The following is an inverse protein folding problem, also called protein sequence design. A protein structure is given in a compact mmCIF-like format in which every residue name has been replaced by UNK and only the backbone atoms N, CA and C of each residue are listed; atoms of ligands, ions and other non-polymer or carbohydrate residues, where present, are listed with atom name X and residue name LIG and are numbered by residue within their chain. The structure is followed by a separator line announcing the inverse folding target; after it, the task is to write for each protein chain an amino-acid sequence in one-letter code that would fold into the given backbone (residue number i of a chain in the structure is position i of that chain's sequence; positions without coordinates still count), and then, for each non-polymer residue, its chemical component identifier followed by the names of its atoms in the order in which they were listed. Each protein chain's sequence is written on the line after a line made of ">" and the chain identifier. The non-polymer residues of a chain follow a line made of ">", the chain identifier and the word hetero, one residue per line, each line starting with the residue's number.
data_IF_930647776917
#
_entry.id   IF_930647776917
#
_cell.length_a   1.000
_cell.length_b   1.000
_cell.length_c   1.000
_cell.angle_alpha   90.00
_cell.angle_beta   90.00
_cell.angle_gamma   90.00
#
_symmetry.space_group_name_H-M   'P 1'
#
loop_
_entity.id
_entity.type
_entity.pdbx_description
1 polymer ?
#
# COMPACT_ATOMS: atom_id res chain seq x y z
N UNK A 1 8.87 17.66 23.80
CA UNK A 1 9.87 17.29 22.64
C UNK A 1 9.11 16.39 21.67
N UNK A 2 8.45 16.97 20.59
CA UNK A 2 7.40 16.33 19.78
C UNK A 2 8.08 15.31 19.04
N UNK A 3 8.89 14.02 20.00
CA UNK A 3 9.18 12.91 19.28
C UNK A 3 8.29 12.19 18.51
N UNK A 4 7.77 12.74 17.93
CA UNK A 4 6.60 12.12 16.74
C UNK A 4 7.87 11.91 15.48
N UNK A 5 7.60 10.53 15.03
CA UNK A 5 8.24 10.43 13.61
C UNK A 5 8.04 11.16 12.28
N UNK A 6 8.68 11.53 11.87
CA UNK A 6 8.54 12.63 10.71
C UNK A 6 7.94 11.73 9.62
N UNK A 7 7.35 10.25 9.85
CA UNK A 7 6.11 9.87 8.67
C UNK A 7 5.26 9.81 9.62
N UNK A 8 5.02 10.22 10.83
CA UNK A 8 3.49 10.07 11.47
C UNK A 8 2.33 10.88 10.79
N UNK A 9 1.00 10.26 10.78
CA UNK A 9 0.26 11.04 10.68
C UNK A 9 -0.26 12.47 10.75
N UNK A 10 0.01 12.63 12.01
CA UNK A 10 -0.25 13.67 12.58
C UNK A 10 0.81 14.98 12.42
N UNK A 11 1.76 14.55 11.88
CA UNK A 11 2.96 14.97 11.30
C UNK A 11 2.54 15.88 9.61
N UNK A 12 2.10 14.61 8.90
CA UNK A 12 1.69 14.53 7.76
C UNK A 12 0.73 15.52 7.37
N UNK A 13 -0.67 15.49 8.33
CA UNK A 13 -1.53 16.26 8.43
C UNK A 13 -0.82 17.66 8.54
N UNK A 14 -0.12 18.38 9.00
CA UNK A 14 0.76 19.85 9.08
C UNK A 14 1.70 19.85 7.91
N UNK A 15 1.77 19.11 7.00
CA UNK A 15 2.60 19.72 6.16
C UNK A 15 1.81 20.08 4.99
N UNK A 16 2.28 21.13 3.79
CA UNK A 16 2.09 21.87 3.12
C UNK A 16 1.52 20.89 2.01
N UNK A 17 0.86 21.10 0.96
CA UNK A 17 0.32 19.96 -0.11
C UNK A 17 1.89 19.69 -0.60
N UNK A 18 2.70 20.68 -1.33
CA UNK A 18 3.98 19.91 -2.00
C UNK A 18 4.91 18.93 -0.73
N UNK A 19 5.07 19.16 -0.09
CA UNK A 19 5.95 18.64 0.91
C UNK A 19 5.60 17.53 1.98
N UNK A 20 3.83 17.18 2.07
CA UNK A 20 2.71 16.30 2.29
C UNK A 20 3.21 15.40 0.92
N UNK A 21 2.69 15.62 -0.03
CA UNK A 21 2.87 14.41 -1.35
C UNK A 21 4.54 14.26 -1.94
N UNK A 22 5.32 15.18 -1.72
CA UNK A 22 6.67 14.04 -1.35
C UNK A 22 7.50 13.33 -0.38
N UNK A 23 6.32 13.72 0.99
CA UNK A 23 6.74 12.62 1.79
C UNK A 23 6.13 11.18 1.73
N UNK A 24 4.77 11.68 1.26
CA UNK A 24 4.11 10.42 1.13
C UNK A 24 4.63 9.69 -0.38
N UNK A 25 5.40 10.37 -0.91
CA UNK A 25 6.62 9.80 -2.09
C UNK A 25 7.56 8.61 -1.37
N UNK A 26 8.07 9.50 -0.47
CA UNK A 26 8.82 9.09 0.60
C UNK A 26 8.98 7.67 1.20
N UNK A 27 7.48 7.88 1.66
CA UNK A 27 7.08 6.92 2.62
C UNK A 27 6.82 5.41 1.88
N UNK A 28 6.35 5.60 0.48
CA UNK A 28 5.78 4.77 -0.23
C UNK A 28 6.96 4.07 -0.79
N UNK A 29 8.02 4.63 -1.23
CA UNK A 29 9.29 4.35 -1.56
C UNK A 29 9.99 3.18 -0.43
N UNK A 30 10.19 3.59 0.83
CA UNK A 30 10.80 2.87 1.68
C UNK A 30 9.93 1.99 2.20
N UNK A 31 8.76 1.67 1.81
CA UNK A 31 7.81 0.56 2.01
C UNK A 31 7.89 -0.48 0.89
N UNK A 32 8.01 -0.13 -0.34
CA UNK A 32 8.28 -0.80 -1.60
C UNK A 32 9.83 -1.26 -1.45
N UNK A 33 10.80 -1.12 -0.75
CA UNK A 33 11.97 -1.36 -0.53
C UNK A 33 12.35 -2.26 0.30
N UNK A 34 11.35 -2.16 1.41
CA UNK A 34 10.97 -3.15 3.03
C UNK A 34 10.38 -4.22 2.00
N UNK A 35 9.40 -4.43 1.55
CA UNK A 35 9.07 -4.98 0.84
C UNK A 35 9.97 -6.59 0.45
N UNK A 36 10.44 -5.42 -0.83
CA UNK A 36 11.39 -6.07 -1.82
C UNK A 36 12.44 -6.64 -0.95
N UNK A 37 13.13 -6.52 -0.06
CA UNK A 37 13.91 -6.80 0.71
C UNK A 37 13.30 -8.52 1.31
N UNK A 38 12.56 -8.77 2.03
CA UNK A 38 11.88 -9.38 3.28
C UNK A 38 11.18 -10.39 1.83
N UNK A 39 10.59 -9.88 1.06
CA UNK A 39 9.92 -11.31 0.12
C UNK A 39 10.48 -11.68 -1.09
N UNK A 40 10.42 -13.17 -1.29
CA UNK A 40 10.74 -14.21 -2.23
C UNK A 40 10.62 -13.11 -3.77
N UNK A 41 11.50 -13.41 -5.23
CA UNK A 41 10.83 -12.33 -6.07
C UNK A 41 9.59 -13.17 -6.47
N UNK A 42 9.51 -14.33 -6.35
CA UNK A 42 7.98 -14.82 -6.68
C UNK A 42 6.43 -14.20 -6.40
N UNK A 43 7.08 -14.26 -5.10
CA UNK A 43 5.79 -13.66 -3.69
C UNK A 43 5.50 -11.72 -4.40
N UNK A 44 6.92 -10.98 -4.83
CA UNK A 44 6.52 -9.64 -5.26
C UNK A 44 6.05 -10.08 -6.27
N UNK A 45 6.20 -10.20 -7.13
CA UNK A 45 5.85 -10.69 -8.46
C UNK A 45 4.14 -10.79 -8.27
N UNK A 46 3.67 -11.63 -7.24
CA UNK A 46 2.74 -11.80 -7.25
C UNK A 46 1.75 -10.93 -6.70
N UNK A 47 2.49 -10.05 -5.92
CA UNK A 47 2.16 -8.73 -5.35
C UNK A 47 1.20 -7.68 -5.98
N UNK A 48 2.66 -7.12 -7.18
CA UNK A 48 2.77 -6.69 -8.10
C UNK A 48 1.60 -6.80 -9.05
N UNK A 49 1.57 -7.80 -9.50
CA UNK A 49 0.06 -8.64 -10.43
C UNK A 49 -1.16 -8.50 -9.43
N UNK A 50 -1.32 -8.80 -8.30
CA UNK A 50 -2.52 -8.42 -7.83
C UNK A 50 -3.04 -6.74 -7.97
N UNK A 51 -2.07 -6.14 -7.33
CA UNK A 51 -2.07 -4.57 -7.13
C UNK A 51 -2.50 -4.45 -8.26
N UNK A 52 -1.80 -4.52 -9.73
CA UNK A 52 -2.17 -3.79 -11.19
C UNK A 52 -3.76 -4.58 -11.22
N UNK A 53 -3.96 -5.72 -10.69
CA UNK A 53 -5.56 -6.05 -11.33
C UNK A 53 -6.53 -5.43 -10.05
N UNK A 54 -6.16 -4.77 -9.30
CA UNK A 54 -7.31 -4.08 -8.50
C UNK A 54 -7.35 -2.83 -8.57
N UNK A 55 -6.32 -1.97 -9.31
CA UNK A 55 -5.98 -0.77 -9.88
C UNK A 55 -7.11 -0.80 -11.35
N UNK A 56 -6.95 -1.86 -12.04
CA UNK A 56 -7.92 -1.98 -12.74
C UNK A 56 -9.24 -2.26 -13.14
N UNK A 57 -10.00 -2.35 -12.10
CA UNK A 57 -11.20 -2.86 -11.53
C UNK A 57 -11.27 -4.85 -11.96
N UNK A 58 -10.18 -5.49 -11.67
CA UNK A 58 -9.98 -6.73 -11.69
C UNK A 58 -10.32 -7.48 -10.75
N UNK A 59 -10.26 -6.84 -9.20
CA UNK A 59 -10.18 -7.27 -7.92
C UNK A 59 -10.71 -8.96 -7.63
N UNK A 60 -11.81 -8.85 -8.40
CA UNK A 60 -12.47 -10.54 -8.65
C UNK A 60 -11.51 -11.99 -9.44
N UNK A 61 -10.58 -11.12 -10.02
CA UNK A 61 -9.31 -12.62 -9.88
C UNK A 61 -8.60 -12.74 -8.96
N UNK A 62 -8.11 -11.99 -7.95
CA UNK A 62 -7.44 -11.93 -7.25
C UNK A 62 -8.06 -12.28 -5.72
N UNK A 63 -9.30 -12.25 -5.33
CA UNK A 63 -9.67 -11.82 -4.19
C UNK A 63 -10.95 -13.20 -3.85
N UNK A 64 -11.20 -13.73 -5.48
CA UNK A 64 -11.73 -15.28 -5.57
C UNK A 64 -13.49 -14.62 -5.62
N UNK A 65 -14.33 -16.04 -5.93
CA UNK A 65 -15.72 -15.54 -5.50
C UNK A 65 -15.72 -15.51 -4.34
N UNK A 66 -16.51 -14.13 -4.01
CA UNK A 66 -16.63 -13.97 -2.55
C UNK A 66 -17.85 -15.37 -2.35
N UNK A 67 -17.63 -15.44 -0.82
CA UNK A 67 -18.62 -17.04 -0.20
C UNK A 67 -19.63 -16.50 -0.87
N UNK A 68 -20.47 -17.21 -1.74
CA UNK A 68 -21.95 -17.00 -1.81
C UNK A 68 -22.54 -17.08 -0.69
N UNK A 69 -23.01 -15.56 0.39
CA UNK A 69 -23.79 -16.26 1.67
C UNK A 69 -25.25 -16.33 1.03
N UNK A 70 -25.56 -17.77 0.86
CA UNK A 70 -26.94 -18.42 0.87
C UNK A 70 -27.55 -17.80 2.43
N UNK A 71 -28.30 -16.73 1.60
CA UNK A 71 -29.66 -16.00 2.97
C UNK A 71 -30.21 -17.15 2.98
N UNK A 72 -30.87 -17.61 4.03
CA UNK A 72 -32.08 -18.59 4.57
C UNK A 72 -33.27 -18.22 3.20
#
# INVERSE_FOLDING_TARGET
>A
MDDKPWWSPERLATLPPPEREHTMTKIAEAVQHHVALRTAPDELTRLRAARWLRANGLAALVDGPAPVTQCP
#
